data_IF_913256071246
#
_entry.id   IF_913256071246
#
_cell.length_a   1.000
_cell.length_b   1.000
_cell.length_c   1.000
_cell.angle_alpha   90.00
_cell.angle_beta   90.00
_cell.angle_gamma   90.00
#
_symmetry.space_group_name_H-M   'P 1'
#
loop_
_entity.id
_entity.type
_entity.pdbx_description
1 polymer ?
#
# COMPACT_ATOMS: atom_id res chain seq x y z
N UNK A 1 8.70 -13.44 -21.01
CA UNK A 1 7.08 -12.81 -20.61
C UNK A 1 8.00 -11.63 -20.41
N UNK A 2 7.70 -10.57 -21.68
CA UNK A 2 8.22 -8.65 -21.42
C UNK A 2 7.09 -8.04 -21.16
N UNK A 3 7.57 -8.05 -19.21
CA UNK A 3 6.92 -6.72 -18.32
C UNK A 3 7.12 -5.34 -18.83
N UNK A 4 6.98 -4.82 -19.75
CA UNK A 4 7.32 -3.56 -20.56
C UNK A 4 6.49 -2.47 -19.41
N UNK A 5 7.32 -1.65 -18.81
CA UNK A 5 7.42 -0.37 -18.37
C UNK A 5 6.40 -0.29 -16.89
N UNK A 6 6.32 -0.56 -15.83
CA UNK A 6 5.94 0.40 -14.96
C UNK A 6 6.03 2.29 -15.80
N UNK A 7 4.59 3.06 -16.03
CA UNK A 7 4.88 4.37 -15.78
C UNK A 7 4.80 5.01 -14.23
N UNK A 8 6.01 4.66 -13.49
CA UNK A 8 6.07 5.34 -12.09
C UNK A 8 6.50 6.92 -12.73
N UNK A 9 6.12 7.44 -11.45
CA UNK A 9 6.66 8.90 -11.85
C UNK A 9 7.37 9.20 -10.60
N UNK A 10 8.59 9.30 -10.51
CA UNK A 10 9.27 10.17 -10.07
C UNK A 10 9.30 11.64 -10.02
N UNK A 11 9.58 12.00 -8.40
CA UNK A 11 9.27 13.32 -7.99
C UNK A 11 11.30 13.31 -6.91
N UNK A 12 10.97 14.53 -6.25
CA UNK A 12 12.28 14.74 -5.45
C UNK A 12 12.26 13.59 -4.47
N UNK A 13 11.60 13.42 -3.37
CA UNK A 13 11.23 12.49 -2.35
C UNK A 13 10.12 11.30 -2.53
N UNK A 14 9.09 11.44 -3.40
CA UNK A 14 8.01 10.73 -3.80
C UNK A 14 8.20 9.66 -5.02
N UNK A 15 7.59 9.09 -5.19
CA UNK A 15 7.19 8.11 -6.32
C UNK A 15 5.73 7.78 -6.48
N UNK A 16 5.03 8.15 -7.56
CA UNK A 16 3.63 7.95 -8.20
C UNK A 16 3.76 6.51 -8.43
N UNK A 17 3.70 5.26 -7.88
CA UNK A 17 3.70 4.11 -8.35
C UNK A 17 2.58 3.68 -9.47
N UNK A 18 2.51 3.10 -10.31
CA UNK A 18 1.17 2.93 -11.38
C UNK A 18 0.70 1.84 -11.00
N UNK A 19 -0.27 1.20 -10.61
CA UNK A 19 -1.38 0.34 -10.34
C UNK A 19 -2.26 -0.31 -10.83
N UNK A 20 -2.04 0.37 -12.34
CA UNK A 20 -2.66 0.06 -13.35
C UNK A 20 -4.28 1.44 -13.61
N UNK A 21 -4.79 1.31 -14.87
CA UNK A 21 -6.11 1.56 -15.05
C UNK A 21 -6.00 3.51 -14.34
N UNK A 22 -4.41 4.30 -15.08
CA UNK A 22 -4.15 5.60 -14.73
C UNK A 22 -3.99 6.04 -13.16
N UNK A 23 -4.17 4.60 -12.23
CA UNK A 23 -4.31 5.12 -10.83
C UNK A 23 -2.61 4.68 -10.16
N UNK A 24 -2.44 5.71 -9.33
CA UNK A 24 -1.34 5.52 -8.81
C UNK A 24 -1.74 5.83 -7.43
N UNK A 25 -0.22 4.63 -6.55
CA UNK A 25 -0.02 4.89 -4.96
C UNK A 25 1.12 6.63 -5.15
N UNK A 26 1.27 6.77 -3.95
CA UNK A 26 1.95 7.57 -3.24
C UNK A 26 2.76 6.95 -2.49
N UNK A 27 4.17 7.02 -2.85
CA UNK A 27 4.95 5.84 -1.81
C UNK A 27 6.04 7.30 -1.44
N UNK A 28 7.10 7.22 -0.09
CA UNK A 28 8.46 7.46 -0.60
C UNK A 28 9.35 6.73 -1.37
N UNK A 29 10.42 7.61 -2.01
CA UNK A 29 11.30 7.13 -2.68
C UNK A 29 11.61 5.83 -1.88
N UNK A 30 12.16 6.39 -1.38
CA UNK A 30 13.01 5.12 -0.50
C UNK A 30 12.66 3.54 -0.41
N UNK A 31 11.10 3.67 -0.11
CA UNK A 31 10.45 2.51 -0.46
C UNK A 31 10.37 1.72 -1.88
N UNK A 32 10.59 2.56 -2.41
CA UNK A 32 10.49 2.06 -4.17
C UNK A 32 11.23 0.63 -4.46
N UNK A 33 12.11 0.27 -4.41
CA UNK A 33 12.88 -0.74 -4.65
C UNK A 33 12.02 -2.13 -4.09
N UNK A 34 11.66 -1.61 -2.48
CA UNK A 34 11.03 -2.80 -1.98
C UNK A 34 9.56 -2.76 -2.34
N UNK A 35 9.02 -2.31 -2.90
CA UNK A 35 7.15 -2.26 -3.72
C UNK A 35 7.60 -2.49 -4.90
N UNK A 36 8.45 -1.82 -5.82
CA UNK A 36 8.03 -2.09 -7.59
C UNK A 36 8.31 -3.58 -7.91
N UNK A 37 9.37 -4.06 -6.92
CA UNK A 37 8.97 -5.57 -7.01
C UNK A 37 8.23 -6.57 -7.50
N UNK A 38 6.74 -6.07 -6.79
CA UNK A 38 5.61 -6.64 -6.64
C UNK A 38 4.64 -6.06 -7.58
N UNK A 39 3.82 -7.07 -7.77
CA UNK A 39 2.54 -6.38 -8.68
C UNK A 39 1.51 -5.77 -7.23
N UNK A 40 1.06 -4.65 -7.95
CA UNK A 40 -0.08 -3.93 -7.23
C UNK A 40 -1.49 -4.38 -7.68
N UNK A 41 -2.41 -4.02 -7.27
CA UNK A 41 -3.50 -4.13 -7.54
C UNK A 41 -4.86 -3.16 -6.68
N UNK A 42 -5.97 -2.59 -6.85
CA UNK A 42 -6.63 -1.99 -6.43
C UNK A 42 -8.31 -2.80 -5.57
N UNK A 43 -8.37 -3.01 -4.70
CA UNK A 43 -9.14 -3.61 -3.94
C UNK A 43 -10.34 -2.28 -3.17
N UNK A 44 -11.54 -2.76 -4.01
CA UNK A 44 -13.11 -2.28 -3.55
C UNK A 44 -12.86 -2.49 -1.77
N UNK A 45 -13.76 -1.44 -1.09
CA UNK A 45 -14.04 -1.80 0.31
C UNK A 45 -15.51 -0.96 0.08
N UNK A 46 -16.12 -1.35 1.06
CA UNK A 46 -17.57 -0.48 1.31
C UNK A 46 -17.60 0.99 1.00
N UNK A 47 -16.44 1.66 1.77
CA UNK A 47 -16.20 2.73 1.75
C UNK A 47 -14.80 3.83 1.11
N UNK A 48 -13.87 3.12 0.59
CA UNK A 48 -12.43 3.25 0.11
C UNK A 48 -12.03 2.54 -0.97
N UNK A 49 -10.88 2.62 -1.12
CA UNK A 49 -9.83 1.71 -2.02
C UNK A 49 -8.69 1.00 -1.49
N UNK A 50 -8.18 0.35 -1.60
CA UNK A 50 -7.10 -0.40 -0.63
C UNK A 50 -6.05 -0.85 -2.10
N UNK A 51 -4.89 -0.61 -1.54
CA UNK A 51 -3.86 -1.81 -2.80
C UNK A 51 -3.39 -2.38 -1.98
N UNK A 52 -3.18 -3.92 -2.68
CA UNK A 52 -2.82 -4.99 -1.95
C UNK A 52 -1.84 -5.90 -3.03
N UNK A 53 -1.53 -6.94 -2.90
CA UNK A 53 -0.52 -8.18 -3.70
C UNK A 53 -1.50 -9.08 -3.11
N UNK A 54 -1.36 -10.16 -4.53
CA UNK A 54 -1.41 -11.47 -3.52
C UNK A 54 -0.32 -12.25 -2.98
N UNK A 55 -0.14 -13.10 -2.67
CA UNK A 55 0.84 -13.46 -1.84
C UNK A 55 0.55 -15.19 -1.66
N UNK A 56 1.17 -16.55 -1.99
CA UNK A 56 0.78 -17.39 -1.70
C UNK A 56 1.86 -18.53 -0.63
N UNK A 57 1.15 -18.95 0.61
CA UNK A 57 2.63 -19.16 1.67
C UNK A 57 1.88 -20.53 2.23
N UNK A 58 2.47 -21.42 1.76
CA UNK A 58 2.03 -22.96 1.87
C UNK A 58 1.03 -23.46 1.34
N UNK A 59 0.59 -23.13 0.13
CA UNK A 59 -0.42 -23.25 -0.61
C UNK A 59 -1.54 -22.29 -0.58
N UNK A 60 -1.61 -21.29 0.21
CA UNK A 60 -3.11 -20.59 1.02
C UNK A 60 -2.50 -19.66 0.06
N UNK A 61 -3.66 -18.69 -0.75
CA UNK A 61 -3.53 -17.87 -0.80
C UNK A 61 -4.55 -16.72 0.08
N UNK A 62 -3.33 -15.53 0.19
CA UNK A 62 -3.90 -14.75 1.25
C UNK A 62 -3.40 -13.21 0.25
N UNK A 63 -3.65 -11.87 1.24
CA UNK A 63 -3.39 -10.67 0.34
C UNK A 63 -2.52 -9.93 1.29
N UNK A 64 -1.16 -9.33 0.83
CA UNK A 64 -0.80 -8.25 1.95
C UNK A 64 -1.11 -7.19 1.12
N UNK A 65 -1.13 -6.41 2.05
CA UNK A 65 -1.84 -4.12 1.95
C UNK A 65 -0.47 -3.55 2.08
N UNK A 66 -0.75 -2.26 0.94
CA UNK A 66 0.60 -1.98 0.51
C UNK A 66 0.87 -1.08 1.53
N UNK A 67 0.23 -0.35 2.11
CA UNK A 67 -0.03 0.35 3.77
C UNK A 67 0.52 -0.67 4.86
N UNK A 68 0.42 -1.79 4.83
CA UNK A 68 0.59 -2.59 5.87
C UNK A 68 2.30 -3.26 5.58
N UNK A 69 2.59 -3.00 4.26
CA UNK A 69 3.93 -3.96 3.51
C UNK A 69 4.85 -2.81 3.91
N UNK A 70 4.61 -1.47 3.45
CA UNK A 70 5.58 -0.26 4.02
C UNK A 70 5.93 0.24 5.89
N UNK A 71 4.95 -0.35 6.40
CA UNK A 71 5.14 0.18 8.05
C UNK A 71 5.32 -1.22 8.33
N UNK A 72 5.88 -2.32 7.60
CA UNK A 72 6.22 -3.70 8.14
C UNK A 72 5.25 -3.95 9.73
N UNK A 73 3.78 -3.72 9.67
CA UNK A 73 3.22 -3.84 10.54
C UNK A 73 2.66 -5.21 11.44
N UNK A 74 2.56 -5.10 12.81
CA UNK A 74 2.97 -6.91 13.51
C UNK A 74 1.34 -7.18 13.09
N UNK A 75 1.49 -8.51 13.46
CA UNK A 75 0.03 -9.28 13.30
C UNK A 75 -0.50 -8.29 14.42
N UNK A 76 -1.73 -9.10 13.90
CA UNK A 76 -3.18 -8.46 15.03
C UNK A 76 -3.16 -6.68 15.23
N UNK A 77 -2.44 -5.96 14.95
CA UNK A 77 -1.98 -4.42 14.86
C UNK A 77 -2.76 -4.11 13.40
N UNK A 78 -3.76 -2.61 13.60
CA UNK A 78 -4.03 -2.17 12.30
C UNK A 78 -3.12 -1.00 11.56
N UNK A 79 -3.22 -0.48 10.39
CA UNK A 79 -2.47 0.86 9.91
C UNK A 79 -3.55 1.43 9.53
N UNK A 80 -3.71 3.04 9.67
CA UNK A 80 -4.01 4.06 9.19
C UNK A 80 -3.91 4.91 8.52
N UNK A 81 -4.43 5.51 7.83
CA UNK A 81 -3.66 6.79 6.77
C UNK A 81 -4.63 7.99 7.74
N UNK A 82 -3.77 8.79 8.29
CA UNK A 82 -3.91 10.13 8.54
C UNK A 82 -4.50 11.05 7.85
N UNK A 83 -4.31 11.22 6.63
CA UNK A 83 -4.85 12.00 5.94
C UNK A 83 -6.06 11.41 5.09
N UNK A 84 -6.67 10.18 5.63
CA UNK A 84 -7.82 9.74 5.04
C UNK A 84 -7.70 9.17 3.75
N UNK A 85 -6.30 9.51 3.01
CA UNK A 85 -6.47 8.90 1.30
C UNK A 85 -5.62 7.78 1.41
N UNK A 86 -6.22 6.58 1.06
CA UNK A 86 -6.37 5.78 1.13
C UNK A 86 -4.96 5.39 -0.19
N UNK A 87 -4.87 6.16 -0.97
CA UNK A 87 -3.85 5.62 -2.03
C UNK A 87 -2.25 6.69 -1.49
N UNK A 88 -2.43 7.71 -0.57
CA UNK A 88 -1.01 8.25 0.13
C UNK A 88 -0.48 7.00 0.95
N UNK A 89 0.93 6.10 0.51
CA UNK A 89 1.24 5.33 1.32
C UNK A 89 2.37 5.70 1.78
N UNK A 90 2.82 7.05 2.16
CA UNK A 90 3.65 7.55 2.79
C UNK A 90 3.68 7.17 3.76
N UNK A 91 5.11 7.01 4.92
CA UNK A 91 4.81 6.51 5.90
C UNK A 91 4.89 7.88 6.81
N UNK A 92 4.93 9.20 6.88
CA UNK A 92 4.07 10.12 7.20
C UNK A 92 2.66 10.15 7.47
N UNK A 93 1.63 9.98 6.57
CA UNK A 93 0.71 9.56 6.04
C UNK A 93 0.11 8.09 6.91
N UNK A 94 1.08 6.86 7.18
CA UNK A 94 0.76 5.76 7.82
C UNK A 94 0.94 5.71 9.66
N UNK A 95 0.05 5.16 10.28
CA UNK A 95 -0.19 4.78 11.56
C UNK A 95 -0.45 3.44 11.95
N UNK A 96 0.91 2.78 12.89
CA UNK A 96 0.91 1.06 12.87
C UNK A 96 -0.30 1.63 14.80
N UNK A 97 -1.75 1.42 14.44
CA UNK A 97 -2.47 1.08 16.30
C UNK A 97 -2.86 -0.19 16.45
N UNK A 98 -3.36 -0.11 17.48
CA UNK A 98 -4.02 -1.08 18.07
C UNK A 98 -5.18 -1.32 17.57
N UNK A 99 -6.21 -2.54 17.42
CA UNK A 99 -7.87 -2.18 17.13
C UNK A 99 -8.57 -1.11 18.24
N UNK A 100 -7.92 -1.58 19.91
CA UNK A 100 -8.30 -0.17 20.54
C UNK A 100 -8.68 1.25 19.98
N UNK A 101 -7.52 1.41 19.64
CA UNK A 101 -6.84 3.08 18.86
C UNK A 101 -7.73 3.83 17.75
N UNK A 102 -7.92 2.00 16.78
CA UNK A 102 -8.64 1.75 15.28
C UNK A 102 -10.03 2.79 15.74
N UNK A 103 -10.80 2.50 16.28
CA UNK A 103 -12.17 2.90 16.74
C UNK A 103 -11.77 4.20 17.04
N UNK A 104 -11.44 4.58 17.73
CA UNK A 104 -11.21 6.53 17.87
C UNK A 104 -10.77 7.04 17.05
N UNK A 105 -10.10 6.77 16.55
CA UNK A 105 -10.22 7.53 15.07
C UNK A 105 -10.28 7.48 14.00
N UNK A 106 -11.76 6.87 13.41
CA UNK A 106 -12.29 6.30 12.80
C UNK A 106 -13.60 7.24 11.84
#
# INVERSE_FOLDING_TARGET
MIVQRQRDVFLDDVVLLNIGDFRYAIIDKAQYENVAQWRWCLRKSNVCWYICRKSITDGKESRIYLHRFITNAPAGKQVHHRNHNTLDNRLENLFVCSPKEHNQQA
#
